data_IF_155291898076
#
_entry.id   IF_155291898076
#
_cell.length_a   1.000
_cell.length_b   1.000
_cell.length_c   1.000
_cell.angle_alpha   90.00
_cell.angle_beta   90.00
_cell.angle_gamma   90.00
#
_symmetry.space_group_name_H-M   'P 1'
#
loop_
_entity.id
_entity.type
_entity.pdbx_description
1 polymer ?
#
# COMPACT_ATOMS: atom_id res chain seq x y z
N UNK A 1 -11.97 2.05 13.66
CA UNK A 1 -10.86 1.84 14.72
C UNK A 1 -10.17 3.48 14.80
N UNK A 2 -10.19 3.94 16.15
CA UNK A 2 -9.46 4.77 16.64
C UNK A 2 -8.24 5.46 16.12
N UNK A 3 -8.26 6.02 15.42
CA UNK A 3 -7.22 6.71 14.59
C UNK A 3 -5.69 7.31 15.37
N UNK A 4 -4.80 6.70 15.03
CA UNK A 4 -3.02 6.31 16.03
C UNK A 4 -3.13 8.19 15.71
N UNK A 5 -3.44 8.77 14.96
CA UNK A 5 -3.49 10.17 15.06
C UNK A 5 -4.39 10.71 16.50
N UNK A 6 -5.88 10.48 16.84
CA UNK A 6 -6.78 11.01 17.10
C UNK A 6 -6.48 10.80 18.80
N UNK A 7 -5.14 9.35 19.07
CA UNK A 7 -4.84 9.58 20.65
C UNK A 7 -3.97 10.74 20.49
N UNK A 8 -3.27 11.01 19.72
CA UNK A 8 -2.22 12.18 19.95
C UNK A 8 -0.48 11.28 19.64
N UNK A 9 -0.58 10.09 20.03
CA UNK A 9 0.73 8.62 20.16
C UNK A 9 1.39 9.15 19.08
N UNK A 10 1.08 9.77 17.70
CA UNK A 10 1.59 9.78 16.33
C UNK A 10 2.91 11.28 16.82
N UNK A 11 2.19 11.99 17.41
CA UNK A 11 3.14 12.89 17.48
C UNK A 11 4.74 12.53 18.32
N UNK A 12 4.35 12.12 19.10
CA UNK A 12 5.89 11.47 20.22
C UNK A 12 6.62 10.74 19.65
N UNK A 13 5.71 9.78 18.96
CA UNK A 13 6.56 8.66 18.39
C UNK A 13 7.60 8.50 16.87
N UNK A 14 8.81 8.49 16.97
CA UNK A 14 9.68 8.84 15.98
C UNK A 14 9.09 7.76 14.51
N UNK A 15 8.83 6.72 15.03
CA UNK A 15 8.77 5.77 13.82
C UNK A 15 6.95 4.81 13.99
N UNK A 16 6.06 5.00 13.04
CA UNK A 16 5.26 4.61 13.02
C UNK A 16 4.93 3.16 11.97
N UNK A 17 4.85 2.26 12.40
CA UNK A 17 4.59 0.99 11.18
C UNK A 17 2.85 0.36 11.37
N UNK A 18 2.42 0.18 10.26
CA UNK A 18 1.36 -0.15 10.15
C UNK A 18 1.03 -1.62 9.95
N UNK A 19 0.38 -2.45 10.64
CA UNK A 19 0.15 -3.69 10.29
C UNK A 19 -1.23 -4.27 9.78
N UNK A 20 -1.94 -4.43 8.62
CA UNK A 20 -3.16 -4.88 8.42
C UNK A 20 -3.56 -5.68 8.00
N UNK A 21 -4.35 -6.64 7.54
CA UNK A 21 -5.19 -7.69 7.08
C UNK A 21 -5.79 -7.18 6.00
N UNK A 22 -5.10 -7.72 4.62
CA UNK A 22 -5.93 -7.43 3.28
C UNK A 22 -6.67 -8.00 3.16
N UNK A 23 -7.93 -8.54 2.16
CA UNK A 23 -8.61 -9.80 1.63
C UNK A 23 -8.30 -9.32 -0.08
N UNK A 24 -7.49 -10.34 -0.56
CA UNK A 24 -7.06 -10.64 -2.05
C UNK A 24 -7.40 -12.26 -2.63
N UNK A 25 -8.17 -11.72 -3.38
CA UNK A 25 -8.70 -12.86 -4.08
C UNK A 25 -9.47 -14.13 -3.12
N UNK A 26 -10.45 -13.79 -2.11
CA UNK A 26 -10.67 -14.87 -1.52
C UNK A 26 -9.73 -15.33 -0.42
N UNK A 27 -8.27 -15.11 -0.11
CA UNK A 27 -7.55 -14.95 1.09
C UNK A 27 -7.37 -14.09 1.87
N UNK A 28 -7.12 -13.99 3.06
CA UNK A 28 -6.57 -13.50 3.99
C UNK A 28 -5.09 -12.81 4.04
N UNK A 29 -4.79 -12.43 3.37
CA UNK A 29 -3.35 -11.79 3.72
C UNK A 29 -2.96 -10.40 4.59
N UNK A 30 -1.58 -10.32 5.09
CA UNK A 30 -0.87 -9.28 6.12
C UNK A 30 0.11 -8.17 5.23
N UNK A 31 -0.01 -7.21 5.38
CA UNK A 31 0.25 -6.06 4.85
C UNK A 31 0.92 -4.90 6.26
N UNK A 32 2.09 -4.28 5.52
CA UNK A 32 2.78 -3.64 6.54
C UNK A 32 3.25 -2.44 5.34
N UNK A 33 3.32 -1.15 6.19
CA UNK A 33 4.13 -0.35 6.03
C UNK A 33 4.89 0.62 7.17
N UNK A 34 5.47 1.81 6.68
CA UNK A 34 5.88 2.67 7.41
C UNK A 34 5.03 3.80 6.89
N UNK A 35 4.23 3.97 8.13
CA UNK A 35 3.67 5.49 8.43
C UNK A 35 4.13 6.91 8.42
N UNK A 36 5.39 6.39 9.40
CA UNK A 36 6.65 7.72 9.61
C UNK A 36 7.21 7.10 10.17
N UNK A 37 8.36 7.46 9.99
CA UNK A 37 9.76 7.86 10.54
C UNK A 37 10.84 9.14 10.23
N UNK A 38 11.17 9.21 11.82
CA UNK A 38 11.82 10.64 11.76
C UNK A 38 13.86 9.97 11.58
N UNK A 39 14.39 11.15 10.85
CA UNK A 39 15.56 10.85 11.23
C UNK A 39 16.10 10.07 9.91
N UNK A 40 15.11 9.16 9.08
CA UNK A 40 15.66 8.72 7.59
C UNK A 40 14.22 8.61 6.84
N UNK A 41 14.59 8.25 5.70
CA UNK A 41 13.99 8.03 4.53
C UNK A 41 13.27 6.39 4.99
N UNK A 42 12.28 6.07 4.12
CA UNK A 42 11.67 4.79 4.54
C UNK A 42 10.74 4.30 3.30
N UNK A 43 10.63 3.46 3.32
CA UNK A 43 9.87 2.71 2.23
C UNK A 43 8.54 3.32 2.02
N UNK A 44 7.87 3.69 1.10
CA UNK A 44 6.34 4.17 1.01
C UNK A 44 5.52 3.18 0.54
N UNK A 45 6.33 1.99 -0.27
CA UNK A 45 5.30 0.72 -0.89
C UNK A 45 4.49 0.44 0.43
N UNK A 46 3.36 -0.55 0.17
CA UNK A 46 2.76 -1.06 1.01
C UNK A 46 3.35 -2.80 0.84
N UNK A 47 3.98 -3.23 1.71
CA UNK A 47 4.54 -4.39 1.15
C UNK A 47 3.50 -5.81 2.00
N UNK A 48 3.65 -6.63 1.08
CA UNK A 48 3.32 -8.20 2.33
C UNK A 48 3.74 -8.68 3.11
N UNK A 49 3.55 -9.22 4.26
CA UNK A 49 4.61 -9.69 4.96
C UNK A 49 3.92 -11.37 5.57
N UNK A 50 4.90 -12.23 5.81
CA UNK A 50 4.22 -13.87 6.21
C UNK A 50 4.94 -14.13 7.21
N UNK A 51 4.81 -14.67 8.51
CA UNK A 51 4.94 -15.35 9.51
C UNK A 51 5.26 -16.76 9.42
N UNK A 52 6.42 -17.15 9.51
CA UNK A 52 6.94 -18.67 9.24
C UNK A 52 7.19 -18.78 10.73
N UNK A 53 8.23 -20.35 11.30
CA UNK A 53 8.84 -20.37 12.36
C UNK A 53 10.15 -20.03 12.32
N UNK A 54 10.67 -19.32 11.44
CA UNK A 54 12.03 -18.74 11.45
C UNK A 54 11.55 -17.02 11.51
N UNK A 55 10.25 -16.54 11.14
CA UNK A 55 9.59 -15.19 12.15
C UNK A 55 8.89 -14.56 11.03
N UNK A 56 9.53 -13.13 10.87
CA UNK A 56 8.67 -12.89 9.98
C UNK A 56 9.50 -12.27 8.25
N UNK A 57 9.03 -12.24 7.39
CA UNK A 57 9.13 -11.89 5.68
C UNK A 57 8.65 -10.86 5.39
N UNK A 58 9.81 -10.19 4.74
CA UNK A 58 8.59 -9.24 3.91
C UNK A 58 9.25 -9.39 2.71
N UNK A 59 7.37 -9.54 2.02
CA UNK A 59 7.43 -9.95 0.67
C UNK A 59 7.29 -8.55 -0.34
N UNK A 60 6.50 -9.08 -1.53
CA UNK A 60 6.39 -7.80 -2.61
C UNK A 60 5.83 -6.37 -2.42
N UNK A 61 5.82 -5.58 -2.62
CA UNK A 61 4.86 -4.53 -2.74
C UNK A 61 3.20 -4.99 -3.26
N UNK A 62 1.84 -4.62 -2.55
CA UNK A 62 0.45 -4.08 -3.53
C UNK A 62 0.76 -3.37 -4.90
N UNK A 63 1.11 -4.06 -5.92
CA UNK A 63 0.53 -2.96 -6.92
C UNK A 63 -0.74 -2.71 -7.45
N UNK A 64 -1.81 -4.10 -7.16
CA UNK A 64 -2.79 -3.76 -7.69
C UNK A 64 -4.16 -3.38 -6.34
N UNK A 65 -3.74 -3.03 -5.37
CA UNK A 65 -4.63 -2.86 -4.09
C UNK A 65 -4.64 -1.63 -4.06
N UNK A 66 -6.07 -1.01 -3.95
CA UNK A 66 -6.00 0.72 -3.38
C UNK A 66 -6.65 0.78 -2.17
N UNK A 67 -6.58 1.97 -1.46
CA UNK A 67 -7.68 1.74 -0.62
C UNK A 67 -7.37 0.80 1.10
N UNK A 68 -6.22 0.54 0.86
CA UNK A 68 -5.81 -0.36 2.47
C UNK A 68 -5.78 0.77 3.55
N UNK A 69 -5.39 1.80 3.46
CA UNK A 69 -5.32 2.45 4.71
C UNK A 69 -6.37 3.12 4.79
N UNK A 70 -7.67 2.89 4.03
CA UNK A 70 -8.72 3.45 4.17
C UNK A 70 -9.59 2.31 4.64
N UNK A 71 -9.44 0.87 4.37
CA UNK A 71 -9.79 0.12 4.80
C UNK A 71 -11.40 -0.66 3.69
N UNK A 72 -11.16 0.35 2.65
CA UNK A 72 -12.13 -0.10 1.71
C UNK A 72 -11.12 0.01 0.79
N UNK A 73 -11.28 -1.49 0.61
CA UNK A 73 -9.84 -2.26 -0.73
C UNK A 73 -10.95 -2.27 -1.66
N UNK A 74 -10.00 -2.26 -2.69
CA UNK A 74 -10.13 -1.94 -4.14
C UNK A 74 -9.09 -2.47 -4.79
N UNK A 75 -9.44 -3.79 -5.24
CA UNK A 75 -8.68 -4.58 -6.07
C UNK A 75 -9.09 -4.30 -8.02
N UNK A 76 -7.86 -3.72 -8.65
CA UNK A 76 -8.17 -3.91 -9.97
C UNK A 76 -7.34 -4.68 -10.39
N UNK A 77 -7.69 -5.59 -11.92
CA UNK A 77 -7.25 -6.30 -12.38
C UNK A 77 -5.91 -5.76 -13.45
N UNK A 78 -4.51 -6.74 -13.52
CA UNK A 78 -4.06 -6.02 -14.58
C UNK A 78 -4.60 -5.48 -15.88
N UNK A 79 -5.31 -6.11 -16.07
CA UNK A 79 -5.50 -6.03 -18.01
C UNK A 79 -6.28 -4.60 -17.87
N UNK A 80 -7.06 -4.20 -16.53
CA UNK A 80 -8.08 -2.88 -16.66
C UNK A 80 -6.81 -1.81 -16.58
N UNK A 81 -5.63 -2.16 -15.89
CA UNK A 81 -4.35 -0.98 -15.50
C UNK A 81 -3.80 -0.74 -16.90
N UNK A 82 -3.54 -2.12 -17.90
CA UNK A 82 -2.81 -1.85 -18.91
C UNK A 82 -3.69 -1.07 -20.28
N UNK A 83 -5.19 -1.31 -19.98
CA UNK A 83 -6.27 -0.59 -20.85
C UNK A 83 -5.91 0.69 -20.71
N UNK A 84 -5.91 1.11 -19.56
CA UNK A 84 -6.02 2.68 -18.74
C UNK A 84 -4.49 3.31 -19.40
N UNK A 85 -3.82 3.04 -19.00
CA UNK A 85 -3.07 3.45 -19.42
C UNK A 85 -2.76 3.62 -21.17
N UNK A 86 -3.10 2.33 -22.07
CA UNK A 86 -3.38 2.49 -23.40
C UNK A 86 -4.32 3.50 -23.77
N UNK A 87 -5.61 4.00 -23.11
CA UNK A 87 -6.07 5.00 -23.38
C UNK A 87 -6.04 6.35 -23.23
N UNK A 88 -5.05 6.69 -22.23
CA UNK A 88 -4.22 7.58 -21.76
C UNK A 88 -2.90 8.34 -22.25
N UNK A 89 -2.46 7.08 -23.27
CA UNK A 89 -1.36 7.38 -23.84
C UNK A 89 -1.58 8.08 -25.28
N UNK A 90 -2.51 7.59 -26.40
CA UNK A 90 -2.55 8.57 -27.65
C UNK A 90 -3.32 9.73 -27.34
N UNK A 91 -3.71 10.59 -26.19
CA UNK A 91 -3.42 11.84 -26.15
C UNK A 91 -2.44 12.51 -25.75
N UNK A 92 -1.35 12.27 -25.69
CA UNK A 92 -0.12 13.40 -25.40
C UNK A 92 0.80 13.25 -26.84
N UNK A 93 0.45 12.49 -27.89
CA UNK A 93 1.21 12.62 -28.88
C UNK A 93 0.45 13.96 -30.42
N UNK A 94 -0.59 14.58 -29.89
CA UNK A 94 -1.22 15.40 -30.52
C UNK A 94 -0.59 17.45 -30.25
N UNK A 95 0.31 17.33 -29.05
CA UNK A 95 0.58 18.29 -29.04
C UNK A 95 1.92 19.24 -29.25
N UNK A 96 2.92 18.01 -30.47
CA UNK A 96 4.11 18.74 -30.89
C UNK A 96 3.85 18.48 -32.35
N UNK A 97 3.53 19.98 -32.93
CA UNK A 97 3.20 20.76 -34.12
C UNK A 97 3.01 22.16 -34.29
#
# INVERSE_FOLDING_TARGET
GTSITEAHISTITDSIILLRYVELYGEMRRSLTVLKMRGSMHDKDIREFSIDDKGMHIGKPFRNVSGILSGQFVYRSKSELDRLEGLFADDVEIAED
#
